data_IF_113598965715
#
_entry.id   IF_113598965715
#
_cell.length_a   1.000
_cell.length_b   1.000
_cell.length_c   1.000
_cell.angle_alpha   90.00
_cell.angle_beta   90.00
_cell.angle_gamma   90.00
#
_symmetry.space_group_name_H-M   'P 1'
#
loop_
_entity.id
_entity.type
_entity.pdbx_description
1 polymer ?
#
# COMPACT_ATOMS: atom_id res chain seq x y z
N UNK A 1 -11.70 -11.96 6.78
CA UNK A 1 -11.13 -12.46 8.29
C UNK A 1 -10.84 -13.57 7.99
N UNK A 2 -11.89 -14.38 7.56
CA UNK A 2 -11.75 -15.95 7.61
C UNK A 2 -10.44 -16.86 7.43
N UNK A 3 -9.94 -16.19 6.12
CA UNK A 3 -8.97 -17.58 5.29
C UNK A 3 -7.94 -16.16 4.75
N UNK A 4 -7.77 -15.03 4.28
CA UNK A 4 -6.97 -14.03 4.23
C UNK A 4 -5.80 -13.55 5.22
N UNK A 5 -6.78 -13.21 6.38
CA UNK A 5 -5.80 -12.57 7.80
C UNK A 5 -4.85 -13.84 8.08
N UNK A 6 -5.70 -14.84 8.69
CA UNK A 6 -4.54 -16.12 9.48
C UNK A 6 -3.58 -16.53 8.05
N UNK A 7 -3.73 -16.30 7.19
CA UNK A 7 -2.79 -16.78 6.04
C UNK A 7 -1.66 -15.65 6.25
N UNK A 8 -1.90 -14.61 5.85
CA UNK A 8 -1.27 -13.53 5.51
C UNK A 8 -0.03 -13.81 7.15
N UNK A 9 -0.87 -13.65 8.22
CA UNK A 9 0.14 -13.68 9.35
C UNK A 9 0.96 -14.96 9.66
N UNK A 10 0.09 -16.00 8.96
CA UNK A 10 1.42 -17.61 9.02
C UNK A 10 2.73 -17.45 7.53
N UNK A 11 2.41 -16.85 6.76
CA UNK A 11 3.14 -16.47 5.59
C UNK A 11 4.39 -15.42 6.37
N UNK A 12 3.76 -14.50 6.80
CA UNK A 12 4.59 -13.03 7.46
C UNK A 12 5.61 -14.33 8.45
N UNK A 13 4.92 -15.11 9.44
CA UNK A 13 5.70 -16.03 9.98
C UNK A 13 6.85 -16.62 9.62
N UNK A 14 6.20 -17.20 8.57
CA UNK A 14 6.77 -18.30 7.71
C UNK A 14 7.99 -17.39 7.17
N UNK A 15 8.22 -16.17 6.75
CA UNK A 15 8.90 -15.39 5.62
C UNK A 15 10.12 -14.97 6.93
N UNK A 16 9.53 -14.63 7.92
CA UNK A 16 10.54 -13.97 8.84
C UNK A 16 11.45 -15.29 9.33
N UNK A 17 11.07 -16.21 9.45
CA UNK A 17 11.63 -17.57 10.14
C UNK A 17 13.07 -17.69 9.63
N UNK A 18 12.78 -17.51 7.81
CA UNK A 18 14.00 -17.69 6.97
C UNK A 18 15.22 -17.24 7.54
N UNK A 19 16.94 -17.26 7.46
CA UNK A 19 17.39 -16.18 7.29
C UNK A 19 17.23 -15.24 6.17
N UNK A 20 17.75 -13.91 6.81
CA UNK A 20 17.64 -12.47 6.73
C UNK A 20 18.75 -12.05 5.98
N UNK A 21 18.96 -11.02 4.93
CA UNK A 21 20.26 -9.89 5.03
C UNK A 21 19.98 -8.87 6.18
N UNK A 22 18.97 -8.90 6.71
CA UNK A 22 18.52 -8.39 7.47
C UNK A 22 17.84 -8.74 8.94
N UNK A 23 17.90 -8.01 10.22
CA UNK A 23 17.44 -9.02 11.34
C UNK A 23 16.27 -9.63 11.30
N UNK A 24 16.24 -11.08 11.32
CA UNK A 24 15.20 -11.78 11.64
C UNK A 24 14.48 -11.71 13.13
N UNK A 25 13.03 -11.65 12.80
CA UNK A 25 12.17 -11.88 14.20
C UNK A 25 12.71 -12.91 15.23
N UNK A 26 12.90 -12.54 16.65
CA UNK A 26 13.06 -13.59 17.63
C UNK A 26 11.96 -14.90 17.55
N UNK A 27 12.34 -15.77 18.02
CA UNK A 27 11.89 -16.71 17.96
C UNK A 27 10.12 -17.03 18.47
N UNK A 28 10.12 -16.22 19.90
CA UNK A 28 9.04 -15.90 20.50
C UNK A 28 8.00 -14.89 19.83
N UNK A 29 8.38 -14.24 19.15
CA UNK A 29 7.78 -12.84 17.94
C UNK A 29 7.10 -14.13 16.68
N UNK A 30 7.98 -15.05 16.38
CA UNK A 30 7.15 -15.97 15.34
C UNK A 30 5.74 -16.51 16.02
N UNK A 31 6.38 -17.55 17.14
CA UNK A 31 4.83 -18.12 17.63
C UNK A 31 4.19 -17.05 18.18
N UNK A 32 4.32 -16.03 18.44
CA UNK A 32 3.02 -14.87 18.22
C UNK A 32 2.45 -14.92 17.71
N UNK A 33 3.20 -14.24 16.36
CA UNK A 33 2.18 -14.36 14.85
C UNK A 33 1.47 -15.44 14.62
N UNK A 34 1.82 -16.40 14.59
CA UNK A 34 1.07 -17.85 14.84
C UNK A 34 -0.25 -18.08 15.33
N UNK A 35 0.46 -17.53 17.38
CA UNK A 35 -0.90 -17.80 17.78
C UNK A 35 -1.83 -16.63 17.60
N UNK A 36 -1.52 -15.96 17.04
CA UNK A 36 -2.64 -14.51 16.65
C UNK A 36 -3.11 -15.08 15.24
N UNK A 37 -2.12 -15.83 14.43
CA UNK A 37 -3.12 -16.03 13.35
C UNK A 37 -4.39 -17.73 13.13
N UNK A 38 -3.67 -18.18 14.46
CA UNK A 38 -4.90 -19.35 15.19
C UNK A 38 -6.30 -18.75 15.93
N UNK A 39 -5.99 -17.62 16.25
CA UNK A 39 -6.86 -16.97 17.35
C UNK A 39 -7.82 -16.24 16.52
N UNK A 40 -7.76 -15.32 15.38
CA UNK A 40 -8.16 -14.60 14.08
C UNK A 40 -9.16 -15.34 13.23
N UNK A 41 -8.36 -16.81 12.52
CA UNK A 41 -9.34 -18.41 12.11
C UNK A 41 -10.11 -18.62 13.01
N UNK A 42 -9.97 -18.99 14.32
CA UNK A 42 -10.84 -19.57 15.25
C UNK A 42 -12.07 -18.26 15.77
N UNK A 43 -12.38 -17.52 15.05
CA UNK A 43 -12.80 -16.55 15.52
C UNK A 43 -12.71 -15.99 17.26
N UNK A 44 -11.70 -15.95 17.44
CA UNK A 44 -11.04 -15.42 18.69
C UNK A 44 -11.87 -13.99 19.48
N UNK A 45 -11.97 -13.72 20.51
CA UNK A 45 -11.71 -12.65 21.35
C UNK A 45 -10.79 -11.69 20.66
N UNK A 46 -11.08 -10.91 20.69
CA UNK A 46 -10.18 -9.52 20.04
C UNK A 46 -9.01 -8.73 21.22
N UNK A 47 -7.62 -9.50 21.89
CA UNK A 47 -7.20 -8.94 22.32
C UNK A 47 -6.78 -7.64 22.55
N UNK A 48 -6.61 -7.10 23.67
CA UNK A 48 -5.85 -5.72 23.88
C UNK A 48 -4.70 -5.75 23.66
N UNK A 49 -4.17 -4.39 23.25
CA UNK A 49 -2.44 -4.28 23.64
C UNK A 49 -1.89 -4.44 24.58
N UNK A 50 -0.70 -5.41 24.68
CA UNK A 50 0.02 -6.17 25.78
C UNK A 50 0.02 -4.64 26.64
N UNK A 51 0.27 -3.43 26.63
CA UNK A 51 0.61 -2.34 27.20
C UNK A 51 -0.01 -1.53 26.72
N UNK A 52 -1.61 -1.33 27.27
CA UNK A 52 -2.54 -0.72 27.27
C UNK A 52 -2.17 1.13 27.37
N UNK A 53 -1.12 1.60 27.59
CA UNK A 53 -0.53 2.90 27.47
C UNK A 53 0.39 3.31 27.04
N UNK A 54 1.04 2.69 25.90
CA UNK A 54 1.40 2.63 24.95
C UNK A 54 1.14 3.25 23.76
N UNK A 55 -0.34 2.61 23.14
CA UNK A 55 -1.03 3.39 22.50
C UNK A 55 -2.49 4.25 23.11
N UNK A 56 -2.61 4.92 23.96
CA UNK A 56 -3.45 5.35 23.96
C UNK A 56 -5.05 5.75 23.06
N UNK A 57 -4.97 6.03 21.80
CA UNK A 57 -5.30 6.27 20.60
C UNK A 57 -6.16 4.59 20.41
N UNK A 58 -5.60 3.89 20.45
CA UNK A 58 -5.51 2.27 19.85
C UNK A 58 -6.47 1.61 20.94
N UNK A 59 -6.11 2.25 22.34
CA UNK A 59 -6.83 1.26 23.33
C UNK A 59 -8.03 1.84 23.72
N UNK A 60 -8.49 3.00 23.54
CA UNK A 60 -9.58 3.66 23.19
C UNK A 60 -10.97 2.78 22.30
N UNK A 61 -9.77 2.86 20.72
CA UNK A 61 -10.99 2.59 19.99
C UNK A 61 -10.82 1.09 20.16
N UNK A 62 -10.12 0.04 20.73
CA UNK A 62 -10.60 -1.33 21.09
C UNK A 62 -11.62 -1.49 21.97
N UNK A 63 -11.56 -0.61 23.16
CA UNK A 63 -12.33 -0.16 24.06
C UNK A 63 -13.98 -0.11 23.38
N UNK A 64 -14.08 0.58 22.73
CA UNK A 64 -15.28 0.52 21.53
C UNK A 64 -15.67 0.22 20.82
N UNK A 65 -14.69 -0.80 20.16
CA UNK A 65 -15.02 -1.50 18.98
C UNK A 65 -14.61 -2.85 18.97
N UNK A 66 -13.79 -3.34 19.88
CA UNK A 66 -13.18 -4.23 20.24
C UNK A 66 -13.82 -5.18 21.07
N UNK A 67 -13.32 -4.54 22.52
CA UNK A 67 -14.00 -5.35 23.70
C UNK A 67 -15.04 -5.84 23.74
N UNK A 68 -15.07 -6.99 24.04
CA UNK A 68 -16.23 -8.01 23.65
C UNK A 68 -16.93 -8.81 22.46
N UNK A 69 -16.23 -8.44 21.59
CA UNK A 69 -15.86 -8.82 19.87
C UNK A 69 -15.07 -9.83 19.71
N UNK A 70 -15.36 -10.47 18.63
CA UNK A 70 -14.29 -11.42 17.68
C UNK A 70 -14.23 -11.03 16.47
N UNK A 71 -13.30 -11.47 16.27
CA UNK A 71 -12.68 -10.99 14.63
C UNK A 71 -14.04 -11.06 13.78
N UNK A 72 -14.73 -12.09 13.60
CA UNK A 72 -15.79 -12.15 12.59
C UNK A 72 -16.72 -11.44 12.29
N UNK A 73 -17.33 -11.01 13.94
CA UNK A 73 -18.68 -10.27 14.75
C UNK A 73 -18.05 -8.65 14.69
N UNK A 74 -17.16 -8.42 14.66
CA UNK A 74 -16.47 -6.83 14.90
C UNK A 74 -16.70 -6.23 13.47
N UNK A 75 -16.97 -4.47 13.37
CA UNK A 75 -16.83 -4.08 12.37
C UNK A 75 -15.30 -4.39 11.26
N UNK A 76 -15.54 -4.57 10.24
CA UNK A 76 -14.20 -5.21 9.33
C UNK A 76 -13.59 -3.90 9.38
N UNK A 77 -13.19 -2.79 9.01
CA UNK A 77 -12.70 -1.77 8.92
C UNK A 77 -11.53 -1.68 10.75
N UNK A 78 -12.30 -1.53 11.64
CA UNK A 78 -11.29 -1.74 12.28
C UNK A 78 -10.94 -3.10 12.75
N UNK A 79 -11.48 -4.31 13.01
CA UNK A 79 -10.53 -5.51 12.90
C UNK A 79 -9.23 -5.80 11.86
N UNK A 80 -9.63 -5.10 10.94
CA UNK A 80 -8.75 -5.49 9.77
C UNK A 80 -7.35 -4.00 10.43
N UNK A 81 -7.51 -3.32 10.49
CA UNK A 81 -6.94 -1.37 11.26
C UNK A 81 -5.86 -2.07 12.33
N UNK A 82 -6.87 -2.43 13.31
CA UNK A 82 -6.21 -2.69 14.32
C UNK A 82 -5.45 -3.96 14.23
N UNK A 83 -5.65 -5.10 13.46
CA UNK A 83 -5.09 -6.47 13.77
C UNK A 83 -3.30 -5.87 13.06
N UNK A 84 -2.74 -4.76 12.61
CA UNK A 84 -2.10 -4.79 11.93
C UNK A 84 -1.07 -3.54 12.97
N UNK A 85 -1.64 -3.18 13.72
CA UNK A 85 -1.05 -2.55 15.16
C UNK A 85 -1.07 -3.69 15.88
N UNK A 86 -2.02 -5.01 16.36
CA UNK A 86 -1.47 -5.58 17.40
C UNK A 86 -0.62 -6.54 16.64
N UNK A 87 -0.04 -6.95 15.36
CA UNK A 87 1.23 -7.49 14.76
C UNK A 87 2.25 -6.59 15.55
N UNK A 88 2.67 -5.44 15.29
CA UNK A 88 3.51 -4.69 15.76
C UNK A 88 3.74 -4.72 17.43
N UNK A 89 2.28 -5.31 17.94
CA UNK A 89 2.66 -5.74 19.42
C UNK A 89 3.34 -6.68 19.99
N UNK A 90 2.65 -7.61 19.30
CA UNK A 90 2.60 -9.33 19.63
C UNK A 90 4.33 -9.34 19.00
N UNK A 91 4.86 -8.67 18.37
CA UNK A 91 6.37 -9.10 17.77
C UNK A 91 7.03 -8.41 18.49
N UNK A 92 6.91 -7.23 19.80
CA UNK A 92 7.66 -6.93 20.33
C UNK A 92 8.56 -5.73 19.32
N UNK A 93 7.56 -5.19 18.59
CA UNK A 93 8.71 -3.87 17.38
C UNK A 93 8.82 -2.67 18.09
N UNK A 94 8.25 -2.74 19.46
CA UNK A 94 8.25 -1.10 20.26
C UNK A 94 10.06 -1.37 20.97
N UNK A 95 10.11 -2.37 21.08
CA UNK A 95 11.62 -3.22 22.19
C UNK A 95 12.58 -3.63 21.26
N UNK A 96 12.10 -4.06 20.24
CA UNK A 96 13.44 -4.23 19.62
C UNK A 96 13.51 -3.40 18.05
N UNK A 97 13.01 -2.72 17.35
CA UNK A 97 12.93 -2.10 16.26
C UNK A 97 12.78 -2.88 15.09
N UNK A 98 12.80 -4.15 15.15
CA UNK A 98 12.46 -5.02 13.78
C UNK A 98 10.87 -4.88 13.38
N UNK A 99 11.02 -4.14 12.01
CA UNK A 99 9.26 -4.30 11.15
C UNK A 99 9.20 -5.49 11.03
N UNK A 100 8.25 -5.95 11.51
CA UNK A 100 7.55 -7.65 11.29
C UNK A 100 6.84 -7.98 9.43
N UNK A 101 6.62 -5.98 9.16
CA UNK A 101 6.62 -6.49 7.49
C UNK A 101 7.65 -6.48 6.74
N UNK A 102 9.08 -6.49 7.11
CA UNK A 102 10.28 -6.03 5.78
C UNK A 102 10.28 -7.37 5.02
N UNK A 103 10.02 -8.54 5.87
CA UNK A 103 10.73 -9.68 4.61
C UNK A 103 9.52 -9.98 3.91
N UNK A 104 8.21 -9.21 4.11
CA UNK A 104 7.10 -9.30 3.08
C UNK A 104 6.88 -8.01 1.89
N UNK A 105 7.77 -6.88 2.40
CA UNK A 105 8.63 -5.90 1.21
C UNK A 105 9.77 -6.40 0.65
N UNK A 106 10.72 -7.21 1.20
CA UNK A 106 12.03 -7.44 0.39
C UNK A 106 11.83 -8.39 -0.06
N UNK A 107 10.45 -9.85 -0.20
CA UNK A 107 10.32 -10.67 -0.86
C UNK A 107 9.35 -10.51 -2.26
N UNK A 108 8.42 -9.07 -2.23
CA UNK A 108 7.28 -9.06 -3.16
C UNK A 108 7.63 -7.95 -3.77
N UNK A 109 8.14 -7.00 -3.04
CA UNK A 109 8.49 -4.92 -3.70
C UNK A 109 9.40 -5.10 -4.15
N UNK A 110 10.72 -5.55 -3.72
CA UNK A 110 11.79 -5.62 -4.30
C UNK A 110 12.00 -6.02 -5.33
N UNK A 111 11.28 -7.78 -5.48
CA UNK A 111 11.23 -8.44 -6.32
C UNK A 111 10.58 -7.42 -7.76
N UNK A 112 9.69 -6.92 -7.13
CA UNK A 112 8.68 -5.88 -8.02
C UNK A 112 9.21 -5.18 -9.00
N UNK A 113 10.45 -3.96 -8.10
CA UNK A 113 11.28 -3.43 -8.25
C UNK A 113 12.09 -3.98 -9.21
N UNK A 114 12.98 -4.71 -8.90
CA UNK A 114 13.91 -5.58 -9.97
C UNK A 114 13.19 -6.09 -11.68
N UNK A 115 12.03 -6.30 -11.72
CA UNK A 115 11.57 -6.00 -13.10
C UNK A 115 11.58 -4.46 -13.69
N UNK A 116 12.20 -4.85 -15.42
CA UNK A 116 11.89 -3.35 -15.81
C UNK A 116 10.91 -2.32 -15.90
N UNK A 117 9.75 -2.87 -15.88
CA UNK A 117 8.29 -2.88 -16.34
C UNK A 117 7.81 -1.19 -15.33
N UNK A 118 8.23 -1.24 -13.76
CA UNK A 118 8.12 -0.19 -13.02
C UNK A 118 8.68 0.95 -13.40
N UNK A 119 9.92 0.89 -13.38
CA UNK A 119 11.12 2.14 -13.90
C UNK A 119 10.92 2.37 -16.06
N UNK A 120 10.22 1.38 -16.66
CA UNK A 120 9.69 1.85 -17.79
C UNK A 120 8.46 2.88 -18.02
N UNK A 121 7.72 2.43 -16.89
CA UNK A 121 6.72 3.21 -16.84
C UNK A 121 6.57 4.56 -16.17
N UNK A 122 7.96 5.24 -14.87
CA UNK A 122 8.46 6.14 -14.39
C UNK A 122 9.07 7.00 -15.91
N UNK A 123 9.70 5.76 -16.08
CA UNK A 123 10.32 7.11 -17.73
C UNK A 123 9.27 7.47 -18.27
N UNK A 124 8.26 6.87 -18.67
CA UNK A 124 7.21 7.29 -19.43
C UNK A 124 6.59 8.58 -18.81
N UNK A 125 6.18 8.62 -17.51
CA UNK A 125 5.28 9.05 -16.83
C UNK A 125 6.56 10.76 -16.62
N UNK A 126 7.81 10.76 -16.46
CA UNK A 126 8.94 11.75 -16.42
C UNK A 126 8.89 11.81 -18.23
N UNK A 127 8.64 11.35 -19.11
CA UNK A 127 8.37 11.97 -20.51
C UNK A 127 7.06 13.08 -20.48
N UNK A 128 6.17 12.77 -20.52
CA UNK A 128 5.20 13.29 -20.39
C UNK A 128 5.46 14.91 -19.53
N UNK A 129 6.37 14.88 -18.27
CA UNK A 129 6.94 16.01 -17.82
C UNK A 129 7.54 16.54 -18.63
N UNK A 130 8.37 16.58 -19.59
CA UNK A 130 9.54 17.32 -20.18
C UNK A 130 8.73 17.77 -21.69
N UNK A 131 8.32 17.66 -21.90
CA UNK A 131 7.23 17.72 -23.34
C UNK A 131 6.41 18.61 -23.22
N UNK A 132 6.18 19.77 -21.85
CA UNK A 132 5.46 20.13 -21.82
C UNK A 132 4.90 21.75 -22.00
N UNK A 133 4.11 22.41 -23.29
CA UNK A 133 3.65 23.99 -23.13
C UNK A 133 2.67 23.81 -22.44
N UNK A 134 2.49 24.93 -22.11
CA UNK A 134 0.73 25.79 -21.44
C UNK A 134 -0.32 25.16 -22.16
N UNK A 135 -0.05 24.29 -22.97
CA UNK A 135 -1.05 23.63 -24.11
C UNK A 135 -1.79 22.18 -23.62
N UNK A 136 -0.72 21.36 -23.31
CA UNK A 136 -0.67 19.77 -23.23
C UNK A 136 -0.47 19.81 -21.38
N UNK A 137 -0.16 20.65 -20.44
CA UNK A 137 -0.27 20.17 -19.14
C UNK A 137 -1.32 19.65 -18.53
N UNK A 138 -2.86 20.17 -19.29
CA UNK A 138 -3.79 19.13 -18.21
C UNK A 138 -3.59 17.93 -18.85
N UNK A 139 -3.44 17.43 -20.52
CA UNK A 139 -3.81 16.28 -21.22
C UNK A 139 -2.84 15.38 -20.08
N UNK A 140 -1.29 16.20 -19.61
CA UNK A 140 -0.45 15.20 -19.05
C UNK A 140 -0.67 15.33 -17.82
N UNK A 141 -1.57 15.82 -17.13
CA UNK A 141 -2.15 15.70 -15.66
C UNK A 141 -2.80 14.20 -15.93
N UNK A 142 -3.77 14.50 -16.76
CA UNK A 142 -4.83 13.77 -17.00
C UNK A 142 -4.18 12.30 -17.13
N UNK A 143 -3.36 12.15 -17.88
CA UNK A 143 -2.40 10.70 -17.65
C UNK A 143 -2.21 10.50 -16.64
N UNK A 144 -1.04 11.24 -15.98
CA UNK A 144 -0.73 11.43 -15.16
C UNK A 144 -1.10 10.73 -13.59
N UNK A 145 -2.82 11.50 -13.47
CA UNK A 145 -3.18 10.91 -12.54
C UNK A 145 -4.27 9.64 -12.92
N UNK A 146 -4.18 8.82 -13.61
CA UNK A 146 -4.52 7.45 -14.36
C UNK A 146 -3.17 6.63 -14.20
N UNK A 147 -2.24 6.82 -13.99
CA UNK A 147 -0.86 6.03 -14.07
C UNK A 147 -0.64 6.37 -12.61
N UNK A 148 -0.95 7.18 -11.71
CA UNK A 148 -0.80 6.74 -10.45
C UNK A 148 -2.02 5.78 -10.13
N UNK A 149 -3.29 5.75 -10.37
CA UNK A 149 -4.34 5.04 -9.94
C UNK A 149 -4.18 3.93 -10.32
N UNK A 150 -3.71 3.71 -11.62
CA UNK A 150 -2.89 1.91 -11.84
C UNK A 150 -2.04 1.45 -11.38
N UNK A 151 -0.94 2.05 -11.30
CA UNK A 151 0.06 1.70 -10.22
C UNK A 151 0.05 0.86 -9.24
N UNK A 152 -0.92 0.86 -8.60
CA UNK A 152 -1.32 -0.39 -8.04
C UNK A 152 -1.76 -1.33 -8.21
N UNK A 153 -1.89 -1.50 -9.75
CA UNK A 153 -2.93 -2.73 -10.34
C UNK A 153 -1.76 -3.56 -10.87
N UNK A 154 -0.52 -2.64 -11.67
CA UNK A 154 1.02 -3.29 -12.46
C UNK A 154 1.65 -4.05 -11.93
N UNK A 155 1.21 -4.19 -10.15
CA UNK A 155 2.10 -5.47 -9.79
C UNK A 155 0.78 -7.17 -9.70
N UNK A 156 0.26 -7.07 -10.59
CA UNK A 156 -0.53 -8.60 -11.20
C UNK A 156 -1.61 -8.61 -12.14
N UNK A 157 -2.12 -7.95 -12.80
CA UNK A 157 -3.59 -8.21 -13.00
C UNK A 157 -3.72 -8.28 -15.15
N UNK A 158 -2.29 -7.54 -15.59
CA UNK A 158 -2.53 -7.28 -16.99
C UNK A 158 -1.22 -7.62 -17.63
N UNK A 159 -1.15 -9.02 -17.99
CA UNK A 159 -0.67 -9.55 -19.41
C UNK A 159 -0.60 -9.02 -20.86
N UNK A 160 -1.53 -8.17 -21.16
CA UNK A 160 -2.02 -7.39 -21.78
C UNK A 160 -1.25 -6.26 -21.74
N UNK A 161 -0.67 -5.48 -20.38
CA UNK A 161 -0.45 -4.17 -20.34
C UNK A 161 1.86 -4.35 -20.55
N UNK A 162 1.60 -5.87 -20.67
CA UNK A 162 3.03 -6.28 -21.30
C UNK A 162 3.19 -6.24 -22.83
N UNK A 163 2.01 -6.57 -23.18
CA UNK A 163 2.25 -6.58 -24.72
C UNK A 163 1.92 -5.06 -25.14
N UNK A 164 1.63 -3.86 -24.70
CA UNK A 164 1.37 -2.84 -25.53
C UNK A 164 2.34 -2.11 -24.69
N UNK A 165 3.33 -2.31 -23.92
CA UNK A 165 5.06 -1.63 -23.87
C UNK A 165 5.55 -2.68 -24.75
N UNK A 166 5.42 -2.68 -26.44
CA UNK A 166 6.44 -2.90 -27.72
C UNK A 166 5.68 -1.50 -28.14
N UNK A 167 6.40 -0.47 -27.87
CA UNK A 167 7.02 0.82 -28.42
C UNK A 167 7.91 1.70 -27.99
N UNK A 168 8.48 2.74 -28.62
CA UNK A 168 9.09 3.96 -27.74
C UNK A 168 8.13 4.26 -26.72
N UNK A 169 7.00 4.20 -26.22
CA UNK A 169 6.43 4.83 -25.07
C UNK A 169 5.34 3.73 -24.91
N UNK A 170 5.63 3.63 -23.55
CA UNK A 170 4.89 2.67 -22.74
C UNK A 170 3.75 3.09 -22.24
N UNK A 171 1.90 3.44 -23.23
CA UNK A 171 1.37 3.55 -22.86
C UNK A 171 0.86 1.84 -22.04
N UNK A 172 0.40 2.36 -20.96
CA UNK A 172 -0.65 1.91 -20.02
C UNK A 172 -1.65 2.22 -20.84
N UNK A 173 -2.35 0.78 -21.91
CA UNK A 173 -3.91 1.02 -22.25
C UNK A 173 -4.02 1.03 -20.78
N UNK A 174 -4.55 2.48 -20.43
CA UNK A 174 -5.25 2.99 -19.39
C UNK A 174 -6.57 3.06 -19.56
N UNK A 175 -7.36 1.35 -19.17
CA UNK A 175 -8.61 0.56 -19.69
C UNK A 175 -10.12 1.81 -18.98
N UNK A 176 -9.96 2.88 -19.87
CA UNK A 176 -11.23 3.61 -19.31
C UNK A 176 -12.76 2.81 -18.88
N UNK A 177 -12.62 1.66 -19.89
CA UNK A 177 -13.67 0.53 -19.62
C UNK A 177 -13.85 0.11 -18.51
N UNK A 178 -12.82 0.06 -17.13
CA UNK A 178 -12.47 -0.38 -16.30
C UNK A 178 -12.92 1.23 -15.12
N UNK A 179 -12.99 2.47 -15.55
CA UNK A 179 -13.35 3.67 -14.96
C UNK A 179 -14.67 3.39 -14.65
N UNK A 180 -15.16 3.60 -13.27
CA UNK A 180 -16.51 3.76 -13.01
C UNK A 180 -17.19 5.04 -12.78
N UNK A 181 -15.80 5.55 -12.68
CA UNK A 181 -16.17 7.20 -12.30
C UNK A 181 -15.04 8.33 -12.59
N UNK A 182 -15.00 8.61 -12.83
CA UNK A 182 -13.55 9.83 -13.55
C UNK A 182 -14.18 11.23 -13.24
N UNK A 183 -13.44 11.78 -12.21
CA UNK A 183 -13.70 13.36 -11.65
C UNK A 183 -12.49 14.02 -12.52
N UNK A 184 -11.38 13.61 -12.88
CA UNK A 184 -10.42 14.02 -13.41
C UNK A 184 -10.03 15.40 -14.16
N UNK A 185 -11.56 15.62 -14.85
CA UNK A 185 -11.40 17.04 -15.60
C UNK A 185 -11.88 18.01 -14.63
N UNK A 186 -12.72 17.62 -13.56
CA UNK A 186 -13.62 18.85 -12.24
C UNK A 186 -11.64 18.86 -10.90
N UNK A 187 -11.00 17.86 -10.96
CA UNK A 187 -9.70 17.80 -10.33
C UNK A 187 -8.58 18.99 -11.20
N UNK A 188 -8.53 19.21 -12.07
CA UNK A 188 -7.41 19.48 -13.02
C UNK A 188 -7.94 21.20 -12.99
N UNK A 189 -9.34 21.28 -12.96
CA UNK A 189 -10.05 22.96 -13.42
C UNK A 189 -10.06 23.27 -11.49
N UNK A 190 -10.06 22.19 -10.73
CA UNK A 190 -9.49 22.62 -9.76
C UNK A 190 -8.04 23.36 -8.96
N UNK A 191 -7.19 22.32 -9.75
CA UNK A 191 -5.81 22.95 -9.27
C UNK A 191 -5.53 23.62 -9.92
N UNK A 192 -6.10 24.40 -11.41
CA UNK A 192 -5.67 24.98 -12.34
C UNK A 192 -5.94 26.58 -11.39
N UNK A 193 -7.55 26.79 -11.05
CA UNK A 193 -7.65 27.93 -10.02
C UNK A 193 -7.15 28.18 -8.51
N UNK A 194 -6.34 27.06 -8.04
CA UNK A 194 -5.82 26.89 -7.32
C UNK A 194 -4.13 26.61 -7.06
N UNK A 195 -3.68 27.47 -7.73
CA UNK A 195 -1.87 27.05 -8.32
C UNK A 195 -1.28 27.32 -7.39
N UNK A 196 -1.14 28.09 -6.20
CA UNK A 196 -0.56 28.14 -5.21
C UNK A 196 -1.05 27.02 -3.51
N UNK A 197 -2.19 26.63 -4.18
CA UNK A 197 -2.48 25.72 -2.31
C UNK A 197 -1.58 24.74 -2.18
N UNK A 198 -1.23 23.82 -1.41
CA UNK A 198 -0.69 22.41 -1.01
C UNK A 198 -1.52 21.64 -2.00
N UNK A 199 -0.59 21.05 -2.27
CA UNK A 199 -1.34 19.26 -2.91
C UNK A 199 -0.55 18.17 -1.55
N UNK A 200 -1.69 17.64 -1.05
CA UNK A 200 -1.38 16.48 -0.22
C UNK A 200 -1.76 14.64 -0.72
N UNK A 201 -0.65 14.00 -0.86
CA UNK A 201 -1.09 13.09 -1.01
C UNK A 201 -0.85 11.98 0.26
N UNK A 202 -2.24 10.95 0.01
CA UNK A 202 -2.79 9.92 1.08
C UNK A 202 -2.13 8.96 0.93
N UNK A 203 -0.76 7.90 0.92
CA UNK A 203 -0.26 7.16 0.11
C UNK A 203 -1.02 5.77 0.45
N UNK A 204 -1.09 4.68 -0.27
CA UNK A 204 -1.44 3.35 -0.07
C UNK A 204 -0.16 2.54 -0.29
N UNK A 205 0.17 2.08 -1.41
CA UNK A 205 1.51 0.90 -1.45
C UNK A 205 2.59 1.29 -1.72
N UNK A 206 3.55 0.67 -1.37
CA UNK A 206 5.32 0.89 -2.02
C UNK A 206 5.22 0.13 -3.25
N UNK A 207 6.25 0.14 -3.94
CA UNK A 207 6.74 -0.33 -5.21
C UNK A 207 6.39 0.79 -6.39
N UNK A 208 5.42 0.50 -7.38
CA UNK A 208 5.58 0.57 -8.94
C UNK A 208 4.40 2.15 -8.40
N UNK A 209 3.64 2.09 -7.45
CA UNK A 209 2.56 2.98 -6.60
C UNK A 209 3.21 4.03 -6.78
N UNK A 210 3.93 4.29 -5.46
CA UNK A 210 4.66 5.61 -4.90
C UNK A 210 5.56 6.12 -6.10
N UNK A 211 6.24 5.17 -6.93
CA UNK A 211 7.17 5.50 -8.27
C UNK A 211 6.06 7.00 -8.96
N UNK A 212 4.56 6.43 -9.49
CA UNK A 212 3.75 6.80 -10.26
C UNK A 212 3.08 8.14 -9.42
N UNK A 213 3.03 7.94 -8.24
CA UNK A 213 2.52 9.07 -7.26
C UNK A 213 3.74 10.27 -7.15
N UNK A 214 5.01 9.88 -7.04
CA UNK A 214 6.12 10.85 -7.28
C UNK A 214 6.44 11.59 -8.35
N UNK A 215 6.11 10.83 -9.85
CA UNK A 215 6.11 11.51 -10.66
C UNK A 215 4.54 12.35 -11.09
N UNK A 216 3.67 12.30 -10.11
CA UNK A 216 2.69 13.05 -10.17
C UNK A 216 2.73 14.61 -9.61
N UNK A 217 3.27 14.00 -8.58
CA UNK A 217 4.02 14.82 -7.69
C UNK A 217 4.81 15.88 -8.01
N UNK A 218 5.49 15.65 -8.76
CA UNK A 218 6.78 15.87 -9.58
C UNK A 218 6.38 17.62 -10.86
N UNK A 219 5.20 16.72 -11.65
CA UNK A 219 4.82 17.19 -12.32
C UNK A 219 3.73 18.58 -11.47
N UNK A 220 3.17 18.24 -10.62
CA UNK A 220 2.22 19.45 -9.65
C UNK A 220 3.27 20.54 -9.35
N UNK A 221 4.77 20.14 -8.91
CA UNK A 221 5.49 20.88 -8.45
C UNK A 221 6.40 21.93 -9.56
N UNK A 222 5.84 20.99 -10.47
CA UNK A 222 6.85 22.21 -12.27
C UNK A 222 6.01 23.13 -12.50
N UNK A 223 4.74 22.51 -12.24
CA UNK A 223 3.55 23.14 -13.51
C UNK A 223 2.28 23.98 -12.32
#
# INVERSE_FOLDING_TARGET
MTTRLPNLLNDMADQNSKPHPHKTLPADAIAALRTLAANVGANGAIPALSDPSSDPTWHTDWKLHGEGRTWHNAAWFFAEAYLFRLVLDVTGYAVHGIDPYHCQYEHMKMAELDDPTPWRLLESAAALHDTIDDTTADESLAVLLKLSLWGNKADGAYKQVKDSIRGTHATLDIDDAYLLADDSAAVIQHLATHKSKPVHFINDNCGTEILLDLALADHLLTH
#
